data_IF_441186618080
#
_entry.id   IF_441186618080
#
_cell.length_a   1.000
_cell.length_b   1.000
_cell.length_c   1.000
_cell.angle_alpha   90.00
_cell.angle_beta   90.00
_cell.angle_gamma   90.00
#
_symmetry.space_group_name_H-M   'P 1'
#
loop_
_entity.id
_entity.type
_entity.pdbx_description
1 polymer ?
#
# COMPACT_ATOMS: atom_id res chain seq x y z
N UNK A 1 -36.49 10.48 -16.39
CA UNK A 1 -35.79 8.81 -15.55
C UNK A 1 -34.39 9.53 -15.16
N UNK A 2 -35.41 10.03 -13.68
CA UNK A 2 -33.97 10.43 -13.11
C UNK A 2 -33.90 9.62 -11.54
N UNK A 3 -32.66 8.95 -11.78
CA UNK A 3 -32.42 8.16 -10.37
C UNK A 3 -31.69 8.90 -9.53
N UNK A 4 -32.04 9.58 -8.50
CA UNK A 4 -31.41 10.51 -7.10
C UNK A 4 -30.50 9.25 -6.71
N UNK A 5 -29.32 9.85 -6.65
CA UNK A 5 -28.14 9.35 -5.73
C UNK A 5 -28.76 9.27 -4.51
N UNK A 6 -29.53 8.41 -3.44
CA UNK A 6 -29.21 8.37 -2.20
C UNK A 6 -28.10 7.58 -1.36
N UNK A 7 -26.70 8.92 -2.23
CA UNK A 7 -25.94 8.34 -1.21
C UNK A 7 -26.12 9.09 0.03
N UNK A 8 -26.44 8.30 0.82
CA UNK A 8 -26.38 8.52 2.41
C UNK A 8 -24.68 9.24 2.73
N UNK A 9 -25.08 9.87 4.34
CA UNK A 9 -23.82 10.44 4.87
C UNK A 9 -22.85 9.17 4.64
N UNK A 10 -21.41 8.93 4.33
CA UNK A 10 -20.21 8.33 3.95
C UNK A 10 -20.20 7.46 5.59
N UNK A 11 -20.46 6.30 5.66
CA UNK A 11 -20.21 5.42 6.73
C UNK A 11 -18.73 5.80 7.85
N UNK A 12 -19.47 6.53 8.53
CA UNK A 12 -18.12 6.81 9.76
C UNK A 12 -17.57 5.44 10.39
N UNK A 13 -18.08 4.62 10.16
CA UNK A 13 -17.91 3.14 10.55
C UNK A 13 -16.48 2.78 10.23
N UNK A 14 -16.37 2.77 8.96
CA UNK A 14 -14.91 2.99 8.26
C UNK A 14 -13.50 3.69 8.58
N UNK A 15 -13.88 4.55 8.92
CA UNK A 15 -12.88 5.32 9.06
C UNK A 15 -12.14 5.29 10.42
N UNK A 16 -13.48 4.72 11.60
CA UNK A 16 -12.45 4.41 12.88
C UNK A 16 -11.56 3.68 13.50
N UNK A 17 -11.08 2.92 12.07
CA UNK A 17 -9.97 2.04 12.42
C UNK A 17 -8.76 2.09 12.09
N UNK A 18 -8.34 3.68 11.70
CA UNK A 18 -7.00 4.29 11.10
C UNK A 18 -5.93 3.75 12.35
N UNK A 19 -5.30 3.53 11.85
CA UNK A 19 -3.54 3.46 13.26
C UNK A 19 -2.84 4.09 12.41
N UNK A 20 -1.72 5.06 13.13
CA UNK A 20 -0.63 5.57 12.10
C UNK A 20 0.72 4.98 12.79
N UNK A 21 1.50 4.51 11.68
CA UNK A 21 2.67 4.09 11.78
C UNK A 21 3.41 4.58 12.75
N UNK A 22 4.11 4.22 13.91
CA UNK A 22 4.79 4.58 14.69
C UNK A 22 6.35 5.25 14.03
N UNK A 23 7.14 4.64 13.05
CA UNK A 23 7.79 4.72 12.21
C UNK A 23 7.74 6.02 11.36
N UNK A 24 6.72 5.84 10.77
CA UNK A 24 6.87 6.53 9.20
C UNK A 24 5.71 8.08 9.53
N UNK A 25 4.71 7.56 10.02
CA UNK A 25 3.33 8.78 10.41
C UNK A 25 2.24 8.02 9.56
N UNK A 26 2.32 7.86 8.61
CA UNK A 26 1.07 7.33 7.55
C UNK A 26 -0.04 6.53 8.05
N UNK A 27 -1.24 6.70 7.82
CA UNK A 27 -2.09 6.02 7.85
C UNK A 27 -2.20 4.55 7.48
N UNK A 28 -2.19 3.50 8.21
CA UNK A 28 -2.40 2.19 8.35
C UNK A 28 -4.23 1.82 8.45
N UNK A 29 -4.33 0.53 8.17
CA UNK A 29 -5.74 0.12 8.38
C UNK A 29 -5.05 -1.11 9.96
N UNK A 30 -5.69 -1.11 10.60
CA UNK A 30 -5.81 -1.28 11.81
C UNK A 30 -5.19 -3.34 11.92
N UNK A 31 -5.64 -3.45 11.08
CA UNK A 31 -5.57 -5.32 10.65
C UNK A 31 -4.38 -5.48 9.83
N UNK A 32 -3.71 -4.21 9.21
CA UNK A 32 -1.92 -4.64 8.52
C UNK A 32 -1.21 -4.90 9.68
N UNK A 33 -0.50 -6.04 9.63
CA UNK A 33 0.16 -6.26 10.22
C UNK A 33 1.82 -5.85 10.22
N UNK A 34 1.62 -5.04 9.02
CA UNK A 34 3.02 -4.27 8.35
C UNK A 34 2.98 -2.94 7.81
N UNK A 35 3.37 -2.14 7.96
CA UNK A 35 3.50 -0.66 7.62
C UNK A 35 3.72 -0.77 6.10
N UNK A 36 2.77 -0.55 5.31
CA UNK A 36 3.29 -0.45 3.48
C UNK A 36 3.88 0.34 2.86
N UNK A 37 4.50 1.31 3.71
CA UNK A 37 5.47 2.24 3.04
C UNK A 37 6.69 2.06 4.05
N UNK A 38 6.90 1.71 5.36
CA UNK A 38 8.76 1.54 5.89
C UNK A 38 8.65 -0.04 6.15
N UNK A 39 7.76 -1.15 5.76
CA UNK A 39 7.93 -1.91 6.70
C UNK A 39 7.99 -2.79 7.83
N UNK A 40 7.73 -1.26 8.99
CA UNK A 40 7.85 -2.00 10.60
C UNK A 40 6.45 -2.64 10.91
N UNK A 41 6.42 -3.19 11.68
CA UNK A 41 5.49 -4.28 12.58
C UNK A 41 4.46 -3.21 13.15
N UNK A 42 3.17 -3.30 12.57
CA UNK A 42 1.94 -2.66 13.14
C UNK A 42 2.01 -3.20 14.81
N UNK A 43 2.16 -2.51 15.87
CA UNK A 43 2.21 -3.26 17.42
C UNK A 43 0.92 -3.41 17.59
N UNK A 44 -0.18 -2.54 16.83
CA UNK A 44 -1.85 -2.43 17.13
C UNK A 44 -2.53 -3.88 16.70
N UNK A 45 -1.92 -4.09 15.25
CA UNK A 45 -2.57 -5.29 14.55
C UNK A 45 -2.33 -6.58 15.71
N UNK A 46 -1.44 -6.86 15.98
CA UNK A 46 -0.66 -8.13 17.16
C UNK A 46 -1.58 -8.18 18.30
N UNK A 47 -2.21 -6.88 18.94
CA UNK A 47 -2.76 -6.59 20.59
C UNK A 47 -3.46 -7.66 20.66
N UNK A 48 -4.04 -7.92 19.66
CA UNK A 48 -5.08 -9.32 20.36
C UNK A 48 -4.25 -10.31 21.00
N UNK A 49 -4.44 -10.24 22.66
CA UNK A 49 -3.80 -11.15 23.78
C UNK A 49 -2.78 -10.80 23.97
N UNK A 50 -1.52 -10.14 24.03
CA UNK A 50 -0.67 -10.14 24.95
C UNK A 50 -0.90 -9.81 26.26
N UNK A 51 -1.77 -10.23 27.33
CA UNK A 51 -2.15 -10.12 28.65
C UNK A 51 -0.81 -9.54 29.19
N UNK A 52 -0.86 -8.49 30.03
CA UNK A 52 0.31 -8.11 30.72
C UNK A 52 0.41 -9.29 31.52
N UNK A 53 1.51 -9.77 31.87
CA UNK A 53 2.34 -10.61 33.00
C UNK A 53 3.50 -9.07 33.37
N UNK A 54 2.98 -8.36 34.47
CA UNK A 54 4.15 -7.26 34.85
C UNK A 54 4.78 -8.10 35.27
N UNK A 55 6.14 -7.55 35.44
CA UNK A 55 7.13 -7.74 36.23
C UNK A 55 7.56 -6.46 36.60
N UNK A 56 6.90 -5.94 37.65
CA UNK A 56 7.48 -4.70 38.06
C UNK A 56 9.51 -4.99 38.66
N UNK A 57 10.11 -4.13 38.15
CA UNK A 57 11.42 -4.50 39.26
C UNK A 57 11.40 -3.02 39.69
N UNK A 58 10.45 -2.32 41.01
CA UNK A 58 10.90 -1.40 41.53
C UNK A 58 12.42 -1.72 42.16
N UNK A 59 13.45 -1.56 41.92
CA UNK A 59 14.69 -1.09 42.65
C UNK A 59 15.14 0.47 43.24
N UNK A 60 14.73 0.93 43.75
CA UNK A 60 15.03 1.63 44.46
C UNK A 60 16.35 1.45 45.17
N UNK A 61 17.34 3.09 44.91
CA UNK A 61 18.50 3.71 45.65
C UNK A 61 19.75 4.02 44.64
N UNK A 62 20.10 5.18 44.66
CA UNK A 62 20.15 6.18 45.84
C UNK A 62 21.26 7.46 45.39
N UNK A 63 20.71 8.57 45.98
CA UNK A 63 21.13 9.65 46.49
C UNK A 63 22.50 10.12 44.88
N UNK A 64 21.84 11.25 44.61
CA UNK A 64 23.15 12.54 43.87
C UNK A 64 22.33 13.85 44.04
N UNK A 65 22.37 14.38 44.73
CA UNK A 65 22.41 15.82 45.12
C UNK A 65 23.05 16.45 43.97
N UNK A 66 22.39 17.63 43.29
CA UNK A 66 22.86 18.98 43.05
C UNK A 66 22.00 19.91 42.75
N UNK A 67 22.53 21.11 43.92
CA UNK A 67 21.88 22.11 43.79
C UNK A 67 21.95 23.32 42.89
N UNK A 68 21.27 24.47 42.22
CA UNK A 68 21.12 25.51 41.62
C UNK A 68 20.12 26.01 41.34
N UNK A 69 18.90 26.35 41.57
CA UNK A 69 19.37 28.19 42.15
C UNK A 69 18.90 28.47 41.15
N UNK A 70 17.82 29.59 40.93
CA UNK A 70 17.32 30.60 40.45
C UNK A 70 16.66 30.90 38.87
N UNK A 71 15.50 31.46 38.52
CA UNK A 71 14.95 31.93 39.10
C UNK A 71 13.69 32.81 38.53
N UNK A 72 12.62 33.48 38.55
CA UNK A 72 11.34 33.75 38.15
C UNK A 72 11.31 34.87 37.36
N UNK A 73 10.38 35.17 36.47
CA UNK A 73 9.10 36.14 36.11
C UNK A 73 10.15 36.19 34.21
N UNK A 74 8.76 36.79 33.68
CA UNK A 74 8.09 38.00 33.14
C UNK A 74 7.05 37.75 32.15
N UNK A 75 6.25 37.92 32.69
CA UNK A 75 4.91 38.76 32.01
C UNK A 75 4.68 39.11 30.91
N UNK A 76 4.11 39.03 30.06
CA UNK A 76 3.50 40.36 28.93
C UNK A 76 4.27 40.89 27.59
N UNK A 77 3.64 40.07 26.48
CA UNK A 77 2.65 41.78 25.39
C UNK A 77 2.46 41.47 24.58
N UNK A 78 1.28 42.02 24.33
CA UNK A 78 0.92 41.78 22.69
C UNK A 78 1.41 43.08 21.75
N UNK A 79 1.15 42.83 20.61
CA UNK A 79 1.28 44.19 19.30
C UNK A 79 1.45 43.84 18.03
N UNK A 80 0.18 44.10 17.33
CA UNK A 80 -0.31 44.08 16.26
C UNK A 80 0.98 44.96 15.61
N UNK A 81 1.10 44.47 14.19
CA UNK A 81 2.30 45.78 13.55
C UNK A 81 2.23 45.74 11.97
N UNK A 82 1.77 46.17 11.13
CA UNK A 82 1.23 46.47 9.76
C UNK A 82 2.54 46.76 8.68
N UNK A 83 2.30 45.90 7.63
CA UNK A 83 2.49 46.79 5.98
C UNK A 83 4.26 46.57 5.91
N UNK A 84 4.24 46.18 4.29
CA UNK A 84 4.73 46.63 3.26
C UNK A 84 5.94 45.97 2.94
N UNK A 85 5.92 45.02 1.67
CA UNK A 85 6.51 45.11 0.39
C UNK A 85 8.06 45.25 0.34
N UNK A 86 8.82 44.02 0.32
CA UNK A 86 10.18 44.21 -0.73
C UNK A 86 10.42 42.85 -1.47
N UNK A 87 10.43 43.19 -2.79
CA UNK A 87 10.46 42.32 -3.66
C UNK A 87 11.79 41.31 -3.59
N UNK A 88 11.64 40.10 -4.45
CA UNK A 88 12.75 39.31 -5.16
C UNK A 88 12.18 38.16 -5.36
N UNK A 89 12.50 37.46 -6.34
CA UNK A 89 12.74 37.11 -7.62
C UNK A 89 11.86 35.62 -8.28
N UNK A 90 11.30 36.16 -9.46
CA UNK A 90 10.45 35.23 -10.35
C UNK A 90 11.29 33.52 -9.68
N UNK A 91 10.87 32.60 -9.11
CA UNK A 91 10.87 31.63 -8.73
C UNK A 91 9.81 30.61 -10.37
N UNK A 92 10.28 30.30 -11.82
CA UNK A 92 9.67 29.70 -12.51
C UNK A 92 9.70 28.45 -11.70
N UNK A 93 8.55 28.07 -11.55
CA UNK A 93 7.61 26.91 -11.33
C UNK A 93 8.11 26.09 -12.19
N UNK A 94 9.36 24.86 -11.36
CA UNK A 94 8.83 23.47 -11.96
C UNK A 94 8.90 22.83 -10.24
N UNK A 95 7.59 23.36 -9.91
CA UNK A 95 6.82 21.85 -9.09
C UNK A 95 6.51 20.66 -9.71
N UNK A 96 6.64 19.76 -8.74
CA UNK A 96 6.30 18.32 -9.58
C UNK A 96 8.11 17.55 -9.43
N UNK A 97 8.81 17.69 -8.71
CA UNK A 97 9.69 17.02 -7.89
C UNK A 97 8.99 16.19 -6.74
N UNK A 98 8.29 16.41 -6.03
CA UNK A 98 7.87 16.32 -4.54
C UNK A 98 7.92 14.71 -5.20
N UNK A 99 9.02 14.01 -4.67
CA UNK A 99 9.09 12.74 -4.76
C UNK A 99 8.04 11.75 -3.90
N UNK A 100 7.09 11.00 -4.92
CA UNK A 100 6.22 10.19 -4.56
C UNK A 100 7.14 8.91 -3.70
N UNK A 101 7.05 9.39 -2.36
CA UNK A 101 7.11 8.20 -1.66
C UNK A 101 6.01 7.22 -1.50
N UNK A 102 6.48 7.10 -2.74
CA UNK A 102 5.67 5.60 -3.25
C UNK A 102 6.09 4.35 -2.13
N UNK A 103 5.15 3.60 -1.14
CA UNK A 103 5.34 2.83 -1.20
C UNK A 103 5.92 1.69 -2.40
N UNK A 104 7.40 1.18 -1.41
CA UNK A 104 7.69 0.71 -3.02
C UNK A 104 6.96 -0.86 -3.53
N UNK A 105 6.14 -1.30 -3.06
CA UNK A 105 5.40 -1.62 -3.94
C UNK A 105 4.62 -1.03 -5.03
N UNK A 106 5.45 -0.64 -6.25
CA UNK A 106 4.74 0.08 -7.11
C UNK A 106 3.31 -0.48 -7.71
N UNK A 107 2.70 0.81 -8.14
CA UNK A 107 1.32 0.47 -8.68
C UNK A 107 1.54 0.01 -10.38
N UNK A 108 3.04 -0.41 -10.52
CA UNK A 108 3.03 -1.16 -11.97
C UNK A 108 2.96 -2.81 -12.01
N UNK A 109 2.60 -3.26 -10.97
CA UNK A 109 2.36 -5.26 -10.89
C UNK A 109 1.42 -5.43 -11.52
N UNK A 110 0.14 -4.75 -12.19
CA UNK A 110 -0.59 -4.84 -12.68
C UNK A 110 -0.48 -5.06 -13.94
N UNK A 111 0.61 -4.22 -14.60
CA UNK A 111 1.64 -4.67 -15.96
C UNK A 111 1.77 -5.85 -16.09
N UNK A 112 2.35 -6.58 -15.09
CA UNK A 112 2.94 -7.92 -14.79
C UNK A 112 1.87 -8.88 -15.39
N UNK A 113 0.40 -8.78 -14.19
CA UNK A 113 -0.37 -9.86 -14.80
C UNK A 113 -0.73 -9.24 -16.36
N UNK A 114 -1.06 -8.29 -16.49
CA UNK A 114 -1.87 -7.78 -17.97
C UNK A 114 -0.74 -9.11 -18.84
N UNK A 115 0.22 -8.30 -18.86
CA UNK A 115 1.28 -8.26 -19.87
C UNK A 115 1.50 -10.49 -20.14
N UNK A 116 1.62 -10.68 -18.98
CA UNK A 116 1.97 -12.08 -18.96
C UNK A 116 0.53 -12.87 -19.32
N UNK A 117 -0.67 -12.59 -19.02
CA UNK A 117 -1.69 -13.10 -20.01
C UNK A 117 -1.66 -12.91 -21.07
N UNK A 118 -1.76 -11.51 -21.41
CA UNK A 118 -1.63 -11.30 -22.85
C UNK A 118 -0.20 -11.95 -23.76
N UNK A 119 0.74 -12.28 -22.90
CA UNK A 119 1.85 -13.24 -23.58
C UNK A 119 1.49 -14.59 -23.71
N UNK A 120 0.52 -15.19 -22.82
CA UNK A 120 -0.05 -16.72 -22.67
C UNK A 120 -1.04 -16.61 -24.10
N UNK A 121 -1.66 -15.63 -24.47
CA UNK A 121 -2.71 -15.46 -25.11
C UNK A 121 -2.15 -15.08 -26.57
N UNK A 122 -1.03 -14.65 -26.76
CA UNK A 122 -0.09 -15.09 -27.88
C UNK A 122 0.69 -16.38 -28.23
N UNK A 123 1.52 -16.67 -27.02
CA UNK A 123 1.95 -18.02 -27.00
C UNK A 123 0.60 -19.08 -27.86
N UNK A 124 -0.45 -19.27 -27.03
CA UNK A 124 -1.69 -20.17 -27.98
C UNK A 124 -1.70 -19.88 -29.37
N UNK A 125 -1.91 -18.73 -29.41
CA UNK A 125 -2.31 -18.37 -30.98
C UNK A 125 -1.30 -18.87 -31.95
N UNK A 126 0.05 -18.68 -31.53
CA UNK A 126 1.15 -18.92 -32.13
C UNK A 126 1.17 -20.63 -32.44
N UNK A 127 1.15 -21.20 -31.19
CA UNK A 127 1.24 -22.65 -31.38
C UNK A 127 0.28 -23.02 -32.00
N UNK A 128 -1.49 -22.64 -32.02
CA UNK A 128 -2.03 -23.25 -32.74
C UNK A 128 -1.91 -23.08 -33.86
N UNK A 129 -1.33 -22.43 -34.98
CA UNK A 129 -1.33 -21.90 -35.96
C UNK A 129 0.22 -22.70 -36.82
N UNK A 130 0.08 -23.84 -36.19
CA UNK A 130 1.70 -24.80 -36.01
C UNK A 130 2.72 -24.20 -36.45
N UNK A 131 3.08 -23.16 -35.72
CA UNK A 131 4.26 -22.46 -35.27
C UNK A 131 5.26 -23.24 -34.38
N UNK A 132 6.46 -23.80 -35.07
CA UNK A 132 7.48 -23.96 -33.92
C UNK A 132 8.40 -22.84 -33.32
N UNK A 133 8.11 -22.32 -31.91
CA UNK A 133 8.62 -21.42 -31.23
C UNK A 133 9.95 -22.20 -31.00
N UNK A 134 10.50 -23.41 -30.98
CA UNK A 134 11.84 -23.73 -30.98
C UNK A 134 12.30 -23.69 -29.21
N UNK A 135 13.53 -23.31 -28.71
CA UNK A 135 14.06 -23.71 -27.18
C UNK A 135 13.62 -22.29 -26.93
N UNK A 136 13.65 -21.19 -27.86
CA UNK A 136 12.61 -19.48 -27.35
C UNK A 136 11.63 -19.94 -26.53
N UNK A 137 10.99 -20.54 -27.79
CA UNK A 137 9.35 -20.70 -27.02
C UNK A 137 8.88 -21.55 -25.96
N UNK A 138 9.68 -22.08 -25.48
CA UNK A 138 10.12 -23.28 -24.10
C UNK A 138 10.51 -22.11 -22.87
N UNK A 139 11.33 -21.42 -23.12
CA UNK A 139 11.52 -20.17 -22.25
C UNK A 139 10.87 -19.19 -22.62
N UNK A 140 9.88 -18.74 -23.04
CA UNK A 140 9.08 -17.85 -22.91
C UNK A 140 8.00 -18.40 -21.73
N UNK A 141 7.20 -19.96 -22.17
CA UNK A 141 6.13 -20.41 -21.27
C UNK A 141 6.70 -20.26 -19.93
N UNK A 142 7.66 -21.16 -19.67
CA UNK A 142 9.19 -20.71 -18.68
C UNK A 142 8.12 -19.85 -18.01
N UNK A 143 8.82 -18.44 -18.38
CA UNK A 143 8.65 -16.42 -17.80
C UNK A 143 7.23 -16.59 -17.48
N UNK A 144 6.74 -16.92 -18.60
CA UNK A 144 4.91 -16.58 -18.30
C UNK A 144 4.44 -17.90 -17.76
N UNK A 145 4.77 -18.48 -16.97
CA UNK A 145 3.88 -19.56 -16.08
C UNK A 145 4.64 -19.27 -14.65
N UNK A 146 5.76 -18.71 -14.45
CA UNK A 146 6.39 -18.76 -12.90
C UNK A 146 6.26 -17.06 -13.09
N UNK A 147 5.99 -16.17 -14.07
CA UNK A 147 5.46 -14.58 -13.80
C UNK A 147 4.14 -14.34 -13.62
N UNK A 148 3.12 -15.01 -14.17
CA UNK A 148 1.86 -14.41 -13.89
C UNK A 148 1.29 -14.70 -12.32
N UNK A 149 1.87 -15.80 -11.81
CA UNK A 149 1.18 -16.23 -10.29
C UNK A 149 2.30 -15.14 -9.76
N UNK A 150 3.57 -15.06 -9.77
CA UNK A 150 3.88 -14.53 -9.18
C UNK A 150 4.14 -12.68 -9.24
N UNK A 151 3.56 -11.88 -10.55
CA UNK A 151 3.09 -10.79 -10.69
C UNK A 151 1.93 -10.41 -9.74
N UNK A 152 0.80 -11.48 -9.84
CA UNK A 152 -0.26 -11.95 -9.39
C UNK A 152 -0.58 -11.87 -7.94
N UNK A 153 0.59 -12.17 -7.03
CA UNK A 153 0.78 -12.28 -5.69
C UNK A 153 0.92 -10.96 -5.11
N UNK A 154 1.79 -10.22 -5.93
CA UNK A 154 2.54 -8.73 -5.39
C UNK A 154 1.42 -7.80 -5.79
N UNK A 155 0.43 -7.87 -6.67
CA UNK A 155 -0.85 -7.07 -7.31
C UNK A 155 -2.03 -7.41 -5.96
N UNK A 156 -1.86 -8.55 -5.91
CA UNK A 156 -3.02 -8.65 -4.97
C UNK A 156 -2.77 -7.94 -3.33
N UNK A 157 -1.87 -8.21 -3.13
CA UNK A 157 -1.28 -7.46 -1.77
C UNK A 157 -1.54 -6.11 -1.98
N UNK A 158 -0.90 -5.75 -2.80
CA UNK A 158 -1.53 -4.34 -3.27
C UNK A 158 -3.16 -3.92 -3.60
N UNK A 159 -4.18 -4.86 -4.00
CA UNK A 159 -5.54 -4.58 -4.09
C UNK A 159 -5.71 -4.99 -2.13
N UNK A 160 -5.23 -5.50 -1.39
CA UNK A 160 -5.67 -6.21 -0.29
C UNK A 160 -5.89 -4.62 0.59
N UNK A 161 -4.80 -3.89 0.36
CA UNK A 161 -4.03 -3.30 1.29
C UNK A 161 -4.78 -1.30 0.79
N UNK A 162 -5.29 -1.30 -0.50
CA UNK A 162 -5.72 -0.17 -1.46
C UNK A 162 -7.13 -0.45 -1.98
N UNK A 163 -7.98 -1.56 -1.39
CA UNK A 163 -9.38 -1.48 -1.36
C UNK A 163 -10.32 -2.66 -0.34
N UNK A 164 -11.72 -2.59 -0.41
CA UNK A 164 -12.26 -3.60 0.56
C UNK A 164 -12.49 -5.23 0.23
N UNK A 165 -11.78 -5.36 -1.21
CA UNK A 165 -11.91 -6.71 -1.62
C UNK A 165 -10.65 -7.57 -1.35
N UNK A 166 -10.85 -8.25 -0.32
CA UNK A 166 -10.18 -9.77 0.13
C UNK A 166 -10.20 -10.72 -0.87
N UNK A 167 -9.42 -11.10 -1.77
CA UNK A 167 -9.17 -12.18 -2.52
C UNK A 167 -8.71 -13.12 -1.95
N UNK A 168 -8.56 -14.31 -1.82
CA UNK A 168 -7.93 -15.46 -0.62
C UNK A 168 -7.20 -15.96 -1.97
N UNK A 169 -5.45 -15.37 -1.39
CA UNK A 169 -4.26 -14.97 -2.08
C UNK A 169 -3.53 -16.56 -2.56
N UNK A 170 -3.89 -17.23 -1.82
CA UNK A 170 -3.47 -18.64 -1.66
C UNK A 170 -4.34 -19.76 -2.73
N UNK A 171 -5.94 -19.56 -2.71
CA UNK A 171 -6.62 -19.86 -4.04
C UNK A 171 -6.22 -18.73 -5.47
N UNK A 172 -6.13 -17.81 -5.28
CA UNK A 172 -6.14 -17.19 -7.01
C UNK A 172 -4.73 -17.78 -7.22
N UNK A 173 -3.36 -17.76 -6.27
CA UNK A 173 -2.21 -18.30 -6.88
C UNK A 173 -2.25 -19.54 -7.47
N UNK A 174 -3.04 -20.56 -6.44
CA UNK A 174 -3.16 -22.12 -6.90
C UNK A 174 -3.96 -21.92 -8.48
N UNK A 175 -4.87 -21.35 -8.78
CA UNK A 175 -5.91 -21.39 -10.03
C UNK A 175 -5.31 -21.09 -11.09
N UNK A 176 -3.90 -19.58 -10.69
CA UNK A 176 -2.83 -19.10 -11.45
C UNK A 176 -1.62 -19.93 -11.97
N UNK A 177 -1.58 -20.41 -11.48
CA UNK A 177 -0.75 -21.71 -11.94
C UNK A 177 -0.74 -22.69 -12.95
N UNK A 178 -2.33 -23.05 -13.08
CA UNK A 178 -2.89 -24.42 -13.62
C UNK A 178 -3.10 -23.46 -14.63
N UNK A 179 -1.85 -23.48 -15.73
CA UNK A 179 -2.45 -23.89 -17.56
C UNK A 179 -3.31 -23.29 -18.02
N UNK A 180 -4.15 -23.52 -18.32
CA UNK A 180 -5.04 -22.91 -19.31
C UNK A 180 -6.06 -22.25 -18.06
N UNK A 181 -6.25 -22.32 -16.75
CA UNK A 181 -6.75 -21.70 -16.08
C UNK A 181 -6.77 -20.63 -15.72
N UNK A 182 -5.36 -20.41 -15.51
CA UNK A 182 -4.60 -19.34 -15.68
C UNK A 182 -4.58 -18.01 -16.87
N UNK A 183 -5.37 -18.50 -17.66
CA UNK A 183 -5.98 -17.50 -18.84
C UNK A 183 -7.10 -16.98 -18.35
N UNK A 184 -8.03 -18.19 -18.47
CA UNK A 184 -9.44 -17.36 -18.05
C UNK A 184 -9.45 -16.52 -16.27
N UNK A 185 -8.60 -17.13 -15.61
CA UNK A 185 -8.50 -16.35 -14.10
C UNK A 185 -7.52 -14.89 -14.24
N UNK A 186 -6.75 -15.06 -14.72
CA UNK A 186 -5.78 -13.54 -15.40
C UNK A 186 -7.35 -12.78 -15.79
N UNK A 187 -7.55 -12.86 -16.75
CA UNK A 187 -8.69 -12.27 -17.02
C UNK A 187 -9.56 -11.65 -16.60
N UNK A 188 -10.47 -12.55 -15.79
CA UNK A 188 -11.39 -12.20 -14.73
C UNK A 188 -10.49 -11.79 -13.51
N UNK A 189 -9.50 -11.65 -13.11
CA UNK A 189 -8.65 -11.14 -11.97
C UNK A 189 -8.69 -9.55 -12.29
N UNK A 190 -7.88 -9.71 -13.61
CA UNK A 190 -7.59 -7.44 -14.28
C UNK A 190 -9.67 -7.33 -14.15
N UNK A 191 -10.58 -7.54 -14.94
CA UNK A 191 -11.90 -7.46 -14.74
C UNK A 191 -12.76 -6.77 -13.20
N UNK A 192 -12.05 -7.67 -12.54
CA UNK A 192 -12.42 -7.28 -10.84
C UNK A 192 -11.82 -6.29 -10.20
N UNK A 193 -10.53 -5.80 -10.50
CA UNK A 193 -9.32 -5.16 -9.95
C UNK A 193 -10.17 -4.05 -11.03
N UNK A 194 -10.17 -3.71 -12.04
CA UNK A 194 -10.59 -2.68 -12.49
C UNK A 194 -12.10 -2.27 -12.43
N UNK A 195 -13.30 -3.50 -11.85
CA UNK A 195 -13.92 -2.54 -11.35
C UNK A 195 -13.97 -2.09 -9.58
N UNK A 196 -12.93 -2.60 -9.21
CA UNK A 196 -13.00 -2.26 -7.54
C UNK A 196 -12.03 -0.99 -7.39
N UNK A 197 -11.23 -0.77 -8.34
CA UNK A 197 -10.25 0.54 -8.33
C UNK A 197 -10.11 1.46 -9.54
N UNK A 198 -10.96 1.65 -10.15
CA UNK A 198 -11.90 2.10 -11.38
C UNK A 198 -10.34 2.74 -12.42
N UNK A 199 -9.82 2.16 -11.85
CA UNK A 199 -8.27 1.96 -12.74
C UNK A 199 -7.84 0.91 -13.79
N UNK A 200 -7.74 0.68 -15.16
CA UNK A 200 -7.03 -0.24 -15.89
C UNK A 200 -5.95 -0.73 -15.21
#
# INVERSE_FOLDING_TARGET
MSRRSDRGPPDRSLRAEEVYCTSCGEAIKREAELCPNCGVRNEVAGGGRAGGAGGGTRASGASGRRSGRGGPGSTGTAAAGTTAAGSAPGGTGTADAAGTSGTTVSDTWWYGVAGATALWAVLLVVSGVGGSLGALGGLLVLVAWIGLPASAYFDMQYVRANSDWDPNTAVWVLVLAIWFVGMIAGAIYLYRRHETLGTP
#
